data_IF_151146928199
#
_entry.id   IF_151146928199
#
_cell.length_a   1.000
_cell.length_b   1.000
_cell.length_c   1.000
_cell.angle_alpha   90.00
_cell.angle_beta   90.00
_cell.angle_gamma   90.00
#
_symmetry.space_group_name_H-M   'P 1'
#
loop_
_entity.id
_entity.type
_entity.pdbx_description
1 polymer ?
#
# COMPACT_ATOMS: atom_id res chain seq x y z
N UNK A 1 11.15 -12.88 -7.03
CA UNK A 1 9.40 -12.74 -7.65
C UNK A 1 8.87 -12.29 -6.17
N UNK A 2 8.29 -11.19 -5.91
CA UNK A 2 7.68 -10.37 -4.76
C UNK A 2 6.90 -11.38 -4.27
N UNK A 3 6.44 -11.69 -3.25
CA UNK A 3 5.65 -12.94 -2.60
C UNK A 3 4.27 -12.28 -2.75
N UNK A 4 3.92 -10.65 -2.56
CA UNK A 4 2.89 -10.13 -2.43
C UNK A 4 3.06 -8.69 -3.70
N UNK A 5 1.70 -9.73 -4.23
CA UNK A 5 1.54 -8.43 -5.46
C UNK A 5 1.20 -6.84 -5.74
N UNK A 6 1.23 -6.57 -4.34
CA UNK A 6 1.13 -5.18 -3.83
C UNK A 6 1.91 -3.97 -3.88
N UNK A 7 1.60 -2.79 -4.33
CA UNK A 7 2.85 -1.89 -4.01
C UNK A 7 2.32 -1.61 -2.55
N UNK A 8 3.34 -1.14 -1.94
CA UNK A 8 3.06 -0.23 -0.50
C UNK A 8 3.97 0.95 -0.47
N UNK A 9 3.70 1.72 -0.14
CA UNK A 9 3.74 3.52 -0.17
C UNK A 9 4.30 3.78 1.83
N UNK A 10 5.47 3.68 2.00
CA UNK A 10 6.08 3.83 3.36
C UNK A 10 6.45 5.40 3.92
N UNK A 11 5.86 6.04 4.53
CA UNK A 11 5.46 7.29 5.16
C UNK A 11 6.04 7.36 6.58
N UNK A 12 7.00 8.30 6.50
CA UNK A 12 7.61 8.74 7.93
C UNK A 12 6.77 9.75 8.60
N UNK A 13 6.51 9.38 9.83
CA UNK A 13 5.45 10.01 10.61
C UNK A 13 6.05 10.34 11.81
N UNK A 14 5.54 11.29 12.73
CA UNK A 14 6.10 11.49 14.04
C UNK A 14 4.77 12.03 15.00
N UNK A 15 4.59 11.18 16.29
CA UNK A 15 3.40 11.30 16.71
C UNK A 15 3.64 12.40 17.48
N UNK A 16 2.11 13.14 17.47
CA UNK A 16 1.62 14.24 17.93
C UNK A 16 1.85 14.73 19.14
N UNK A 17 2.16 13.91 19.96
CA UNK A 17 1.80 13.83 21.47
C UNK A 17 3.07 12.86 21.98
N UNK A 18 3.96 12.34 21.35
CA UNK A 18 5.10 11.53 21.92
C UNK A 18 5.91 12.06 21.59
N UNK A 19 6.10 12.65 20.49
CA UNK A 19 7.26 13.17 19.62
C UNK A 19 7.88 12.00 19.15
N UNK A 20 7.76 10.81 19.53
CA UNK A 20 8.24 9.60 18.47
C UNK A 20 8.29 9.59 16.82
N UNK A 21 8.99 8.90 16.40
CA UNK A 21 9.38 8.36 15.15
C UNK A 21 8.18 7.07 14.39
N UNK A 22 7.58 7.36 13.76
CA UNK A 22 6.31 6.29 13.35
C UNK A 22 6.44 5.57 11.79
N UNK A 23 6.34 5.09 11.24
CA UNK A 23 5.99 4.33 9.94
C UNK A 23 4.87 3.90 9.70
N UNK A 24 4.46 4.74 8.85
CA UNK A 24 3.08 4.41 8.47
C UNK A 24 2.70 3.46 6.97
N UNK A 25 2.59 2.36 6.73
CA UNK A 25 2.45 2.01 5.38
C UNK A 25 1.31 1.98 4.37
N UNK A 26 0.70 2.83 3.34
CA UNK A 26 0.03 2.38 2.74
C UNK A 26 0.33 1.91 1.46
N UNK A 27 -1.34 1.14 1.52
CA UNK A 27 -1.23 0.20 0.16
C UNK A 27 -2.53 -0.38 -0.33
N UNK A 28 -2.61 -0.01 -1.65
CA UNK A 28 -3.84 -0.40 -2.70
C UNK A 28 -4.42 -1.81 -2.42
N UNK A 29 -5.42 -2.52 -2.13
CA UNK A 29 -4.98 -3.96 -2.32
C UNK A 29 -6.71 -4.05 -2.96
N UNK A 30 -6.41 -5.16 -3.76
CA UNK A 30 -7.82 -5.64 -4.28
C UNK A 30 -8.68 -6.44 -3.20
N UNK A 31 -9.92 -6.32 -2.71
CA UNK A 31 -10.78 -6.84 -2.16
C UNK A 31 -10.49 -7.62 -2.09
N UNK A 32 -10.06 -9.00 -3.18
CA UNK A 32 -9.53 -9.92 -2.96
C UNK A 32 -8.43 -10.82 -1.88
N UNK A 33 -8.23 -10.04 -2.39
CA UNK A 33 -6.71 -10.15 -1.28
C UNK A 33 -7.03 -9.62 0.54
N UNK A 34 -7.38 -8.89 0.53
CA UNK A 34 -8.10 -8.65 2.11
C UNK A 34 -7.53 -9.80 2.70
N UNK A 35 -8.39 -11.05 2.29
CA UNK A 35 -8.25 -12.09 3.43
C UNK A 35 -6.94 -12.84 3.70
N UNK A 36 -5.93 -12.57 2.74
CA UNK A 36 -4.17 -12.88 2.38
C UNK A 36 -3.66 -11.86 3.29
N UNK A 37 -4.15 -10.90 3.09
CA UNK A 37 -3.51 -9.51 3.54
C UNK A 37 -3.50 -9.82 5.52
N UNK A 38 -4.64 -9.83 5.85
CA UNK A 38 -5.21 -10.16 7.56
C UNK A 38 -4.57 -11.42 7.82
N UNK A 39 -4.33 -12.56 7.07
CA UNK A 39 -3.70 -13.58 7.52
C UNK A 39 -2.37 -13.21 7.74
N UNK A 40 -1.47 -11.86 6.80
CA UNK A 40 -0.06 -12.36 7.00
C UNK A 40 -0.11 -10.91 8.13
N UNK A 41 -0.99 -10.02 8.16
CA UNK A 41 -1.16 -8.90 9.51
C UNK A 41 -1.04 -9.47 10.98
N UNK A 42 -1.56 -10.80 11.17
CA UNK A 42 -1.49 -11.59 12.44
C UNK A 42 0.25 -12.25 12.89
N UNK A 43 1.00 -12.13 11.83
CA UNK A 43 2.51 -12.11 12.69
C UNK A 43 2.93 -10.70 12.95
N UNK A 44 1.93 -9.75 12.72
CA UNK A 44 2.36 -8.57 13.08
C UNK A 44 1.58 -7.81 14.07
N UNK A 45 1.18 -8.69 15.60
CA UNK A 45 0.20 -7.88 16.11
C UNK A 45 0.09 -6.78 16.56
N UNK A 46 1.65 -6.28 17.14
CA UNK A 46 1.54 -4.74 17.30
C UNK A 46 1.20 -3.84 16.19
N UNK A 47 0.90 -3.99 15.11
CA UNK A 47 0.52 -3.21 14.12
C UNK A 47 -1.20 -2.77 14.23
N UNK A 48 -1.03 -1.27 14.07
CA UNK A 48 -2.74 -0.85 14.03
C UNK A 48 -2.95 -0.72 12.25
N UNK A 49 -4.17 -1.39 11.83
CA UNK A 49 -4.67 -1.27 10.71
C UNK A 49 -6.09 -0.45 10.37
N UNK A 50 -5.99 0.25 9.59
CA UNK A 50 -6.94 0.88 9.06
C UNK A 50 -7.36 0.52 7.87
N UNK A 51 -8.70 -0.08 7.51
CA UNK A 51 -9.35 0.44 6.16
C UNK A 51 -10.34 1.60 6.10
N UNK A 52 -9.93 2.51 4.92
CA UNK A 52 -11.10 3.63 4.52
C UNK A 52 -11.68 2.67 3.68
N UNK A 53 -12.87 2.89 3.62
CA UNK A 53 -13.76 2.94 2.83
C UNK A 53 -13.99 3.68 1.68
N UNK A 54 -12.44 3.90 1.20
CA UNK A 54 -12.24 4.34 0.04
C UNK A 54 -12.52 4.02 -1.12
N UNK A 55 -13.55 4.82 -1.57
CA UNK A 55 -14.32 5.19 -3.13
C UNK A 55 -13.87 4.43 -3.99
N UNK A 56 -14.51 3.49 -4.42
CA UNK A 56 -14.49 2.05 -5.37
C UNK A 56 -13.41 2.90 -6.27
N UNK A 57 -12.69 2.27 -6.02
CA UNK A 57 -11.42 2.30 -7.68
C UNK A 57 -11.76 2.12 -8.50
N UNK A 58 -12.92 2.46 -9.69
CA UNK A 58 -13.25 1.66 -10.58
C UNK A 58 -12.13 1.63 -11.93
N UNK A 59 -11.06 1.28 -11.41
CA UNK A 59 -9.86 1.02 -12.28
C UNK A 59 -8.74 0.02 -12.08
N UNK A 60 -9.09 -0.95 -12.92
CA UNK A 60 -7.69 -1.60 -13.11
C UNK A 60 -6.66 -0.72 -13.08
N UNK A 61 -5.50 -0.69 -12.22
CA UNK A 61 -4.07 -0.10 -12.37
C UNK A 61 -3.60 -0.79 -13.27
N UNK A 62 -3.62 -0.83 -14.08
CA UNK A 62 -2.18 -1.75 -15.12
C UNK A 62 -1.65 -0.61 -15.32
N UNK A 63 -0.80 -0.74 -14.38
CA UNK A 63 1.27 0.02 -14.55
C UNK A 63 1.14 0.20 -15.87
N UNK A 64 0.98 0.76 -17.06
CA UNK A 64 2.09 0.71 -18.07
C UNK A 64 3.26 1.14 -18.13
N UNK A 65 4.16 0.47 -17.99
CA UNK A 65 5.49 0.98 -18.41
C UNK A 65 5.66 1.07 -19.50
N UNK A 66 5.35 2.11 -19.92
CA UNK A 66 5.52 2.42 -21.36
C UNK A 66 5.81 4.39 -21.43
N UNK A 67 6.20 4.89 -20.61
CA UNK A 67 6.64 6.34 -21.57
C UNK A 67 8.02 6.94 -21.77
N UNK A 68 9.06 5.68 -22.52
CA UNK A 68 10.23 6.51 -22.23
C UNK A 68 11.20 5.93 -23.38
N UNK A 69 10.74 6.12 -24.93
CA UNK A 69 10.92 5.79 -26.05
C UNK A 69 10.76 6.59 -27.30
N UNK A 70 9.63 7.77 -27.32
CA UNK A 70 9.42 8.74 -27.93
C UNK A 70 9.59 10.28 -27.95
N UNK A 71 10.42 10.47 -27.50
CA UNK A 71 11.22 11.73 -27.41
C UNK A 71 12.64 11.87 -28.24
N UNK A 72 12.81 11.14 -29.47
CA UNK A 72 13.62 11.20 -30.58
C UNK A 72 12.89 11.89 -32.27
N UNK A 73 12.76 12.78 -32.63
CA UNK A 73 12.96 13.33 -33.71
C UNK A 73 12.89 14.75 -33.33
#
# INVERSE_FOLDING_TARGET
MNKYQHSATIIETQGMYTDENYYMVVTILHNKSITKFMNTMKQYPETFIYFSDGVKVQSDFHFRKSISSQIAL
#
